data_IF_150721215013
#
_entry.id   IF_150721215013
#
_cell.length_a   1.000
_cell.length_b   1.000
_cell.length_c   1.000
_cell.angle_alpha   90.00
_cell.angle_beta   90.00
_cell.angle_gamma   90.00
#
_symmetry.space_group_name_H-M   'P 1'
#
loop_
_entity.id
_entity.type
_entity.pdbx_description
1 polymer ?
#
# COMPACT_ATOMS: atom_id res chain seq x y z
N UNK A 1 -34.58 54.57 -28.73
CA UNK A 1 -33.83 56.02 -28.68
C UNK A 1 -32.70 55.83 -28.01
N UNK A 2 -31.84 55.66 -28.34
CA UNK A 2 -30.80 56.84 -28.53
C UNK A 2 -30.17 57.11 -26.80
N UNK A 3 -29.28 56.93 -27.19
CA UNK A 3 -27.81 57.67 -26.93
C UNK A 3 -26.21 57.03 -26.43
N UNK A 4 -25.63 57.15 -27.46
CA UNK A 4 -24.04 56.92 -27.90
C UNK A 4 -23.32 58.04 -26.69
N UNK A 5 -22.47 57.59 -26.17
CA UNK A 5 -21.10 58.87 -25.57
C UNK A 5 -19.67 58.23 -26.05
N UNK A 6 -19.25 58.11 -27.33
CA UNK A 6 -17.76 58.34 -26.91
C UNK A 6 -16.81 59.33 -26.32
N UNK A 7 -16.15 59.33 -25.97
CA UNK A 7 -14.87 60.12 -26.13
C UNK A 7 -13.29 59.58 -25.30
N UNK A 8 -12.15 59.60 -25.78
CA UNK A 8 -11.71 60.02 -26.65
C UNK A 8 -10.05 59.97 -26.28
N UNK A 9 -9.26 59.27 -27.07
CA UNK A 9 -7.48 58.79 -26.42
C UNK A 9 -6.59 60.47 -25.61
N UNK A 10 -6.15 59.89 -25.43
CA UNK A 10 -4.77 60.22 -24.82
C UNK A 10 -3.54 59.49 -24.64
N UNK A 11 -2.69 59.77 -25.49
CA UNK A 11 -1.52 59.13 -25.99
C UNK A 11 -0.25 59.92 -25.19
N UNK A 12 0.23 59.90 -24.46
CA UNK A 12 1.26 60.48 -23.79
C UNK A 12 3.17 59.30 -23.91
N UNK A 13 3.58 59.52 -24.97
CA UNK A 13 4.82 59.02 -25.29
C UNK A 13 6.01 60.10 -24.50
N UNK A 14 6.83 59.33 -23.98
CA UNK A 14 7.59 59.54 -22.90
C UNK A 14 8.58 58.98 -22.86
N UNK A 15 10.43 58.77 -23.98
CA UNK A 15 11.16 58.42 -23.87
C UNK A 15 11.70 58.27 -22.47
N UNK A 16 12.26 57.38 -22.54
CA UNK A 16 13.70 57.60 -20.89
C UNK A 16 13.96 56.15 -20.74
N UNK A 17 15.18 55.66 -21.46
CA UNK A 17 16.60 54.73 -20.73
C UNK A 17 16.40 53.50 -19.92
N UNK A 18 16.58 52.71 -20.82
CA UNK A 18 17.59 51.45 -20.39
C UNK A 18 18.24 51.47 -18.62
N UNK A 19 17.97 50.43 -18.31
CA UNK A 19 18.72 49.93 -17.00
C UNK A 19 18.26 48.09 -17.30
N UNK A 20 19.21 47.64 -17.77
CA UNK A 20 19.36 45.93 -17.98
C UNK A 20 19.18 45.45 -16.25
N UNK A 21 18.37 45.49 -15.67
CA UNK A 21 17.82 44.33 -14.28
C UNK A 21 17.36 42.93 -14.68
N UNK A 22 18.32 42.05 -14.87
CA UNK A 22 18.08 40.93 -14.55
C UNK A 22 17.32 40.33 -13.45
N UNK A 23 15.98 40.45 -13.78
CA UNK A 23 14.97 39.86 -13.22
C UNK A 23 15.33 38.13 -13.47
N UNK A 24 15.98 37.69 -12.47
CA UNK A 24 15.98 36.08 -11.99
C UNK A 24 14.58 35.86 -11.50
N UNK A 25 13.24 35.50 -12.10
CA UNK A 25 12.33 35.44 -11.96
C UNK A 25 12.24 33.89 -10.99
N UNK A 26 12.60 33.84 -9.68
CA UNK A 26 12.22 32.96 -8.62
C UNK A 26 10.96 32.12 -8.86
N UNK A 27 11.27 30.81 -9.70
CA UNK A 27 9.94 30.19 -9.77
C UNK A 27 10.18 29.37 -8.35
N UNK A 28 9.52 29.86 -7.40
CA UNK A 28 8.84 29.17 -6.37
C UNK A 28 8.10 28.15 -6.55
N UNK A 29 8.64 26.97 -7.28
CA UNK A 29 8.10 25.61 -6.78
C UNK A 29 7.74 25.38 -5.51
N UNK A 30 6.18 25.86 -5.71
CA UNK A 30 5.20 25.41 -4.68
C UNK A 30 5.59 24.10 -3.83
N UNK A 31 6.21 24.19 -2.79
CA UNK A 31 6.54 22.90 -1.98
C UNK A 31 5.36 22.35 -1.89
N UNK A 32 4.58 21.20 -2.16
CA UNK A 32 4.11 20.29 -2.01
C UNK A 32 3.72 19.95 -0.35
N UNK A 33 3.00 20.33 0.05
CA UNK A 33 2.75 19.43 1.57
C UNK A 33 1.97 18.13 1.24
N UNK A 34 2.59 17.45 1.56
CA UNK A 34 1.68 16.39 1.66
C UNK A 34 0.64 16.14 2.74
N UNK A 35 -0.11 15.29 3.11
CA UNK A 35 -0.93 15.08 4.39
C UNK A 35 -0.68 13.81 4.83
N UNK A 36 -0.97 12.77 6.00
CA UNK A 36 -1.07 11.83 6.73
C UNK A 36 -2.29 11.91 7.12
N UNK A 37 -3.52 10.67 7.08
CA UNK A 37 -4.57 10.83 7.63
C UNK A 37 -4.05 9.30 8.97
N UNK A 38 -4.19 9.49 9.62
CA UNK A 38 -3.97 8.29 10.47
C UNK A 38 -4.87 7.87 11.06
N UNK A 39 -5.21 6.66 10.55
CA UNK A 39 -6.46 5.55 11.01
C UNK A 39 -6.53 5.00 12.22
N UNK A 40 -7.86 4.94 13.03
CA UNK A 40 -8.25 3.93 14.50
C UNK A 40 -7.16 3.05 14.63
N UNK A 41 -7.27 2.06 13.75
CA UNK A 41 -6.04 1.10 13.61
C UNK A 41 -4.97 0.85 13.49
N UNK A 42 -4.69 2.51 13.46
CA UNK A 42 -2.90 2.52 14.24
C UNK A 42 -2.32 2.85 12.32
N UNK A 43 -3.07 2.55 11.19
CA UNK A 43 -2.52 2.85 9.96
C UNK A 43 -2.60 4.13 9.33
N UNK A 44 -1.34 4.33 8.50
CA UNK A 44 -1.46 5.75 7.97
C UNK A 44 -1.92 5.87 6.26
N UNK A 45 -2.31 7.17 6.00
CA UNK A 45 -2.54 7.13 4.45
C UNK A 45 -1.95 8.74 3.59
N UNK A 46 -0.87 8.49 3.07
CA UNK A 46 -0.63 9.91 2.75
C UNK A 46 -1.17 10.17 1.31
N UNK A 47 -1.30 11.51 1.53
CA UNK A 47 -2.44 12.40 0.13
C UNK A 47 -1.86 13.47 0.10
N UNK A 48 -2.88 13.93 -0.86
CA UNK A 48 -1.54 15.41 -1.29
C UNK A 48 -3.15 16.51 -0.67
N UNK A 49 -4.26 15.92 -0.93
CA UNK A 49 -5.52 16.67 -0.19
C UNK A 49 -6.50 15.79 -0.13
N UNK A 50 -7.24 16.63 1.01
CA UNK A 50 -8.99 15.43 1.16
C UNK A 50 -10.20 16.44 0.62
N UNK A 51 -11.13 16.01 0.96
CA UNK A 51 -12.37 16.31 1.02
C UNK A 51 -13.30 15.80 1.45
N UNK A 52 -14.06 16.10 2.54
CA UNK A 52 -15.11 15.60 3.72
C UNK A 52 -16.38 15.65 2.79
N UNK A 53 -17.30 14.55 2.66
CA UNK A 53 -18.26 14.07 1.93
C UNK A 53 -18.41 13.28 2.72
N UNK A 54 -19.97 14.22 3.77
CA UNK A 54 -20.67 13.84 4.37
C UNK A 54 -20.24 12.96 5.67
N UNK A 55 -20.50 11.22 5.43
CA UNK A 55 -19.97 10.58 6.22
C UNK A 55 -18.41 9.91 5.96
N UNK A 56 -17.82 9.83 4.72
CA UNK A 56 -16.84 10.07 4.48
C UNK A 56 -15.82 10.96 4.23
N UNK A 57 -14.56 10.41 3.97
CA UNK A 57 -13.58 11.31 3.60
C UNK A 57 -12.93 10.85 2.31
N UNK A 58 -12.78 11.86 1.50
CA UNK A 58 -12.18 11.36 0.49
C UNK A 58 -10.42 11.68 0.59
N UNK A 59 -9.77 10.39 0.10
CA UNK A 59 -8.58 11.52 -0.20
C UNK A 59 -7.76 11.28 -1.28
N UNK A 60 -7.09 12.26 -2.06
CA UNK A 60 -6.65 11.95 -3.26
C UNK A 60 -4.96 11.85 -3.40
N UNK A 61 -4.65 10.91 -3.61
CA UNK A 61 -3.56 10.31 -3.83
C UNK A 61 -2.36 10.86 -4.57
N UNK A 62 -2.99 11.69 -5.15
CA UNK A 62 -2.49 12.68 -6.55
C UNK A 62 -2.99 13.70 -6.64
N UNK A 63 -2.50 14.79 -6.66
CA UNK A 63 -2.54 16.35 -7.03
C UNK A 63 -3.58 16.14 -8.55
N UNK A 64 -3.59 15.36 -9.41
CA UNK A 64 -4.68 15.49 -10.12
C UNK A 64 -5.81 14.86 -10.35
N UNK A 65 -5.71 14.50 -9.03
CA UNK A 65 -7.61 14.61 -8.38
C UNK A 65 -8.28 13.08 -8.86
N UNK A 66 -7.32 12.17 -9.55
CA UNK A 66 -7.51 11.47 -10.47
C UNK A 66 -7.97 10.11 -9.54
N UNK A 67 -6.98 9.63 -8.60
CA UNK A 67 -6.72 8.78 -7.97
C UNK A 67 -7.30 9.38 -6.31
N UNK A 68 -7.96 8.45 -5.85
CA UNK A 68 -8.52 8.68 -4.60
C UNK A 68 -8.70 7.80 -3.66
N UNK A 69 -8.88 7.85 -2.26
CA UNK A 69 -9.52 6.84 -1.63
C UNK A 69 -10.60 7.23 -0.52
N UNK A 70 -11.65 6.63 -0.82
CA UNK A 70 -13.09 7.06 0.45
C UNK A 70 -12.53 6.33 1.25
N UNK A 71 -12.67 6.62 2.79
CA UNK A 71 -12.26 6.26 4.24
C UNK A 71 -13.57 6.97 5.09
N UNK A 72 -13.94 6.13 5.51
CA UNK A 72 -15.09 6.60 6.40
C UNK A 72 -14.62 7.88 7.72
N UNK A 73 -15.36 8.49 7.77
CA UNK A 73 -14.49 9.63 8.93
C UNK A 73 -14.61 9.57 9.96
N UNK A 74 -15.18 8.90 10.33
CA UNK A 74 -15.15 8.13 11.84
C UNK A 74 -13.69 7.29 12.33
N UNK A 75 -12.94 6.50 10.67
CA UNK A 75 -12.02 5.63 11.00
C UNK A 75 -10.83 6.73 11.13
N UNK A 76 -10.69 7.77 10.77
CA UNK A 76 -9.43 8.78 10.67
C UNK A 76 -9.53 9.61 12.14
N UNK A 77 -8.69 9.43 13.16
CA UNK A 77 -8.34 9.91 14.30
C UNK A 77 -7.12 11.08 14.30
N UNK A 78 -6.79 11.35 13.06
CA UNK A 78 -5.51 12.80 13.33
C UNK A 78 -5.09 12.98 11.53
N UNK A 79 -4.90 14.18 11.09
CA UNK A 79 -4.28 14.28 10.10
C UNK A 79 -2.92 15.28 10.34
N UNK A 80 -1.84 14.75 9.83
CA UNK A 80 -0.90 15.14 10.08
C UNK A 80 -0.33 15.26 8.57
N UNK A 81 0.23 16.72 8.93
CA UNK A 81 1.05 17.93 7.85
C UNK A 81 2.33 17.19 8.08
N UNK A 82 2.99 16.39 7.07
CA UNK A 82 4.22 16.22 6.56
C UNK A 82 5.35 17.18 6.39
N UNK A 83 5.99 17.81 7.04
CA UNK A 83 7.31 18.60 6.48
C UNK A 83 7.72 18.02 5.92
N UNK A 84 8.52 19.08 5.18
CA UNK A 84 9.78 18.60 3.86
C UNK A 84 11.02 17.76 3.97
N UNK A 85 11.35 18.21 5.31
CA UNK A 85 12.38 16.86 6.00
C UNK A 85 12.07 15.73 5.79
N UNK A 86 10.27 15.38 6.73
CA UNK A 86 9.89 13.87 6.88
C UNK A 86 10.15 13.26 5.62
N UNK A 87 9.27 14.06 4.97
CA UNK A 87 9.09 13.28 3.36
C UNK A 87 10.45 12.93 2.60
N UNK A 88 11.70 13.66 3.00
CA UNK A 88 13.00 13.37 2.53
C UNK A 88 13.77 12.58 3.22
N UNK A 89 13.22 11.91 4.57
CA UNK A 89 12.87 10.60 5.58
C UNK A 89 12.74 9.54 4.90
N UNK A 90 11.53 9.80 4.76
CA UNK A 90 10.75 8.99 3.61
C UNK A 90 11.36 8.63 2.15
N UNK A 91 12.47 9.63 1.48
CA UNK A 91 12.96 8.87 0.17
C UNK A 91 14.25 8.63 1.16
N UNK A 92 14.81 7.35 0.87
CA UNK A 92 16.09 6.97 0.85
C UNK A 92 16.91 7.60 0.26
N UNK A 93 17.27 8.82 1.26
CA UNK A 93 18.08 9.62 0.48
C UNK A 93 20.18 9.08 0.57
N UNK A 94 20.30 8.81 -0.29
CA UNK A 94 21.95 8.68 -0.94
C UNK A 94 22.70 7.35 0.09
N UNK A 95 24.09 7.67 -0.76
CA UNK A 95 24.47 5.66 -0.75
C UNK A 95 25.36 6.11 0.47
N UNK A 96 24.39 5.22 1.44
CA UNK A 96 25.17 4.55 2.47
C UNK A 96 25.67 3.44 1.80
N UNK A 97 27.44 3.61 1.40
CA UNK A 97 27.67 2.22 0.99
C UNK A 97 27.65 1.44 2.34
N UNK A 98 26.13 0.69 1.90
CA UNK A 98 25.98 -0.83 2.78
C UNK A 98 27.28 -1.72 2.16
N UNK A 99 27.21 -2.44 2.77
CA UNK A 99 28.19 -3.67 2.24
C UNK A 99 27.38 -4.58 1.59
N UNK A 100 28.03 -4.21 0.13
CA UNK A 100 27.17 -5.62 -1.17
C UNK A 100 26.74 -6.58 0.03
N UNK A 101 25.08 -6.12 -0.06
CA UNK A 101 24.46 -7.21 0.72
C UNK A 101 24.92 -8.61 -0.23
N UNK A 102 25.53 -9.51 0.83
CA UNK A 102 25.44 -10.83 0.10
C UNK A 102 23.97 -11.32 -0.46
N UNK A 103 23.74 -12.18 -0.94
CA UNK A 103 22.60 -12.15 -1.48
C UNK A 103 21.77 -13.20 0.03
N UNK A 104 21.00 -12.45 -0.04
CA UNK A 104 20.02 -12.75 1.21
C UNK A 104 20.14 -14.71 1.23
N UNK A 105 20.69 -15.49 1.56
CA UNK A 105 20.39 -16.99 1.52
C UNK A 105 18.82 -17.27 2.17
N UNK A 106 18.47 -16.63 2.55
CA UNK A 106 16.98 -16.79 3.81
C UNK A 106 15.96 -17.19 2.60
N UNK A 107 15.28 -18.40 2.88
CA UNK A 107 14.38 -19.12 2.38
C UNK A 107 13.37 -18.22 2.22
N UNK A 108 12.21 -18.91 1.37
CA UNK A 108 10.82 -17.94 0.62
C UNK A 108 10.29 -18.02 2.38
N UNK A 109 10.39 -19.18 2.81
CA UNK A 109 9.34 -19.61 4.08
C UNK A 109 9.71 -18.30 5.61
N UNK A 110 11.22 -18.46 5.89
CA UNK A 110 11.89 -17.83 6.79
C UNK A 110 11.55 -16.09 6.33
N UNK A 111 12.01 -15.62 5.41
CA UNK A 111 11.44 -14.23 4.51
C UNK A 111 9.96 -14.10 5.36
N UNK A 112 9.32 -14.73 5.16
CA UNK A 112 7.40 -14.75 5.15
C UNK A 112 7.25 -14.71 6.72
N UNK A 113 7.69 -15.42 7.31
CA UNK A 113 7.83 -15.72 9.07
C UNK A 113 8.35 -14.15 9.45
N UNK A 114 9.30 -13.59 9.01
CA UNK A 114 10.04 -12.63 9.79
C UNK A 114 8.93 -11.76 9.48
N UNK A 115 8.51 -11.62 8.37
CA UNK A 115 7.72 -10.10 7.35
C UNK A 115 6.18 -9.94 8.51
N UNK A 116 5.64 -11.61 8.50
CA UNK A 116 4.23 -12.20 9.13
C UNK A 116 4.35 -11.50 10.77
N UNK A 117 5.70 -11.71 11.45
CA UNK A 117 5.69 -11.39 12.56
C UNK A 117 6.28 -9.56 12.74
N UNK A 118 6.51 -9.24 11.73
CA UNK A 118 7.17 -7.66 11.91
C UNK A 118 5.61 -7.01 12.10
N UNK A 119 4.83 -7.45 11.24
CA UNK A 119 3.56 -6.85 10.58
C UNK A 119 2.46 -7.52 11.46
N UNK A 120 2.30 -8.12 12.44
CA UNK A 120 1.49 -8.80 12.96
C UNK A 120 0.09 -9.74 12.13
N UNK A 121 0.64 -10.01 11.06
CA UNK A 121 0.08 -10.64 10.39
C UNK A 121 0.30 -12.34 10.43
N UNK A 122 -0.36 -12.96 9.74
CA UNK A 122 -0.66 -14.63 9.95
C UNK A 122 0.33 -15.13 8.64
N UNK A 123 1.38 -15.60 9.17
CA UNK A 123 2.15 -16.55 8.32
C UNK A 123 1.51 -16.48 6.99
N UNK A 124 0.75 -17.64 7.41
CA UNK A 124 -0.08 -19.02 6.62
C UNK A 124 -0.61 -17.89 5.55
N UNK A 125 -1.34 -16.94 6.05
CA UNK A 125 -2.31 -16.12 5.03
C UNK A 125 -1.38 -15.53 4.24
N UNK A 126 -0.33 -15.09 4.63
CA UNK A 126 0.41 -14.04 3.93
C UNK A 126 1.28 -15.15 2.52
N UNK A 127 1.81 -16.04 3.26
CA UNK A 127 2.14 -17.37 2.31
C UNK A 127 0.69 -18.10 1.28
N UNK A 128 -0.43 -17.73 1.45
CA UNK A 128 -1.91 -18.26 0.73
C UNK A 128 -1.86 -16.76 -0.48
N UNK A 129 -1.53 -15.66 -0.12
CA UNK A 129 -1.22 -14.92 -0.80
C UNK A 129 -0.12 -14.78 -2.32
N UNK A 130 1.05 -15.00 -1.66
CA UNK A 130 2.08 -15.02 -2.15
C UNK A 130 1.64 -16.50 -3.36
N UNK A 131 1.67 -17.63 -2.69
CA UNK A 131 1.12 -18.87 -3.76
C UNK A 131 0.04 -18.23 -5.02
N UNK A 132 -1.19 -17.28 -4.70
CA UNK A 132 -1.90 -16.59 -5.44
C UNK A 132 -1.45 -16.12 -6.56
N UNK A 133 -0.46 -15.44 -6.03
CA UNK A 133 0.12 -13.99 -6.82
C UNK A 133 1.13 -15.06 -7.63
N UNK A 134 2.00 -15.91 -7.27
CA UNK A 134 3.18 -15.65 -7.96
C UNK A 134 3.72 -17.67 -8.17
N UNK A 135 3.19 -18.17 -7.00
CA UNK A 135 3.49 -19.47 -6.77
C UNK A 135 4.73 -19.45 -6.10
N UNK A 136 5.32 -18.54 -5.31
CA UNK A 136 6.04 -18.46 -4.92
C UNK A 136 7.40 -18.11 -5.78
N UNK A 137 7.00 -17.46 -7.12
CA UNK A 137 8.72 -17.32 -7.93
C UNK A 137 8.87 -15.89 -7.77
N UNK A 138 9.75 -15.45 -6.73
CA UNK A 138 10.44 -14.06 -7.20
C UNK A 138 10.81 -13.39 -8.08
N UNK A 139 11.13 -14.45 -9.25
CA UNK A 139 11.24 -13.60 -10.69
C UNK A 139 10.07 -13.40 -11.32
N UNK A 140 8.61 -13.82 -11.06
CA UNK A 140 7.50 -13.88 -11.59
C UNK A 140 7.26 -12.51 -12.30
N UNK A 141 6.89 -12.41 -13.55
CA UNK A 141 6.41 -10.89 -14.14
C UNK A 141 5.07 -11.65 -14.98
N UNK A 142 3.97 -10.98 -14.65
CA UNK A 142 2.56 -10.62 -15.49
C UNK A 142 2.29 -10.61 -16.64
N UNK A 143 1.54 -10.71 -17.28
CA UNK A 143 1.21 -10.27 -18.79
C UNK A 143 0.99 -8.54 -18.01
N UNK A 144 0.91 -8.42 -17.65
CA UNK A 144 -0.05 -6.80 -17.07
C UNK A 144 1.59 -6.04 -16.37
N UNK A 145 2.68 -6.82 -16.30
CA UNK A 145 4.30 -5.94 -16.08
C UNK A 145 3.86 -6.22 -14.25
N UNK A 146 3.05 -6.62 -13.86
CA UNK A 146 3.47 -7.20 -11.86
C UNK A 146 4.54 -8.35 -11.90
N UNK A 147 4.88 -7.77 -10.92
CA UNK A 147 6.00 -8.50 -10.47
C UNK A 147 6.55 -8.73 -9.56
N UNK A 148 7.42 -10.25 -9.38
CA UNK A 148 7.73 -10.64 -7.89
C UNK A 148 7.04 -11.03 -7.24
N UNK A 149 7.70 -11.91 -5.58
CA UNK A 149 6.58 -12.97 -4.80
C UNK A 149 4.80 -12.22 -4.82
N UNK A 150 4.60 -11.12 -4.58
CA UNK A 150 3.51 -9.91 -4.29
C UNK A 150 3.18 -9.94 -5.45
N UNK A 151 3.51 -9.85 -6.89
CA UNK A 151 2.56 -9.32 -8.18
C UNK A 151 2.62 -7.57 -7.88
N UNK A 152 3.45 -7.01 -7.41
CA UNK A 152 3.37 -5.53 -7.41
C UNK A 152 3.76 -4.83 -9.05
N UNK A 153 2.72 -3.79 -9.10
CA UNK A 153 2.80 -3.69 -10.30
C UNK A 153 3.84 -2.02 -10.28
N UNK A 154 4.44 -1.98 -11.20
CA UNK A 154 6.09 -1.06 -10.90
C UNK A 154 5.47 0.70 -10.38
N UNK A 155 4.38 1.20 -10.66
CA UNK A 155 3.94 2.14 -10.00
C UNK A 155 3.99 1.74 -8.40
N UNK A 156 3.22 0.86 -8.29
CA UNK A 156 2.96 0.69 -6.91
C UNK A 156 4.21 0.38 -6.07
N UNK A 157 5.13 -0.26 -6.71
CA UNK A 157 6.34 -1.22 -6.36
C UNK A 157 7.54 0.47 -5.81
N UNK A 158 7.54 1.20 -6.88
CA UNK A 158 8.00 3.19 -6.81
C UNK A 158 7.36 3.34 -5.23
N UNK A 159 6.30 3.54 -5.12
CA UNK A 159 5.69 4.66 -4.30
C UNK A 159 5.89 3.88 -3.06
N UNK A 160 6.09 2.28 -2.97
CA UNK A 160 6.45 1.56 -1.78
C UNK A 160 7.76 1.62 -1.65
N UNK A 161 8.53 2.15 -2.32
CA UNK A 161 10.06 2.40 -2.21
C UNK A 161 10.97 1.66 -2.32
N UNK A 162 10.24 0.32 -3.45
CA UNK A 162 10.58 -0.75 -4.17
C UNK A 162 11.52 -0.87 -5.13
N UNK A 163 12.99 -0.53 -4.52
CA UNK A 163 13.96 -0.58 -5.80
C UNK A 163 13.96 -1.29 -7.08
N UNK A 164 13.97 -2.63 -6.63
CA UNK A 164 14.20 -4.08 -7.01
C UNK A 164 13.10 -4.94 -6.83
N UNK A 165 12.13 -4.80 -7.76
CA UNK A 165 10.70 -5.90 -7.26
C UNK A 165 11.09 -7.49 -7.66
N UNK A 166 12.38 -8.31 -7.95
CA UNK A 166 12.43 -9.10 -7.88
C UNK A 166 13.55 -9.53 -7.15
N UNK A 167 14.08 -8.45 -5.71
CA UNK A 167 14.53 -9.02 -4.23
C UNK A 167 12.78 -9.49 -3.41
N UNK A 168 13.06 -10.77 -2.90
CA UNK A 168 12.24 -11.23 -2.22
C UNK A 168 11.91 -10.79 -1.01
N UNK A 169 12.65 -10.28 -0.65
CA UNK A 169 12.15 -9.77 1.23
C UNK A 169 11.50 -8.19 0.78
N UNK A 170 12.89 -7.62 0.27
CA UNK A 170 11.98 -6.17 -0.37
C UNK A 170 10.60 -6.25 -0.64
N UNK A 171 9.74 -6.74 -1.77
CA UNK A 171 8.95 -7.61 -2.39
C UNK A 171 7.59 -7.63 -1.45
N UNK A 172 7.99 -9.03 -1.07
CA UNK A 172 7.47 -9.63 0.47
C UNK A 172 6.89 -8.18 1.21
N UNK A 173 7.93 -7.45 2.15
CA UNK A 173 7.75 -6.76 2.48
C UNK A 173 6.90 -5.34 2.12
N UNK A 174 7.09 -5.00 1.02
CA UNK A 174 6.25 -4.13 0.37
C UNK A 174 4.94 -4.79 0.14
N UNK A 175 4.45 -5.67 -0.49
CA UNK A 175 3.45 -5.95 -0.61
C UNK A 175 2.32 -6.41 0.43
N UNK A 176 2.89 -6.93 1.51
CA UNK A 176 2.57 -6.90 3.48
C UNK A 176 1.92 -5.37 3.81
N UNK A 177 2.55 -4.45 3.12
CA UNK A 177 2.14 -3.21 3.96
C UNK A 177 1.24 -2.88 3.01
N UNK A 178 1.34 -2.59 1.64
CA UNK A 178 0.02 -2.40 0.64
C UNK A 178 -1.51 -3.40 1.38
N UNK A 179 -1.27 -4.58 1.30
CA UNK A 179 -2.36 -5.56 1.33
C UNK A 179 -2.98 -5.36 3.01
N UNK A 180 -1.96 -4.41 4.21
CA UNK A 180 -2.24 -4.36 5.19
C UNK A 180 -3.26 -2.98 5.19
N UNK A 181 -3.09 -1.96 4.18
CA UNK A 181 -3.41 -0.71 4.14
C UNK A 181 -4.68 -0.89 3.62
N UNK A 182 -5.11 -2.06 2.32
CA UNK A 182 -5.85 -1.95 2.27
C UNK A 182 -7.25 -3.36 3.03
N UNK A 183 -6.50 -4.06 4.06
CA UNK A 183 -7.37 -4.12 5.11
C UNK A 183 -7.54 -3.72 6.22
N UNK A 184 -7.28 -2.44 6.24
CA UNK A 184 -7.60 -1.05 7.03
C UNK A 184 -8.37 -0.46 6.51
N UNK A 185 -8.03 -0.10 5.31
CA UNK A 185 -9.20 0.34 4.25
C UNK A 185 -10.60 -0.06 4.46
N UNK A 186 -10.37 -1.52 4.45
CA UNK A 186 -12.20 -2.10 4.50
C UNK A 186 -12.47 -2.58 5.48
N UNK A 187 -11.90 -2.07 6.75
CA UNK A 187 -12.61 -2.36 8.29
C UNK A 187 -12.03 -4.05 8.35
N UNK A 188 -11.02 -4.82 7.58
CA UNK A 188 -10.52 -6.10 8.12
C UNK A 188 -11.66 -7.04 7.27
N UNK A 189 -12.48 -6.58 6.36
CA UNK A 189 -12.64 -7.17 5.62
C UNK A 189 -11.88 -8.03 4.53
N UNK A 190 -11.47 -9.19 4.60
CA UNK A 190 -10.68 -9.82 3.59
C UNK A 190 -10.87 -9.94 2.30
N UNK A 191 -12.16 -10.35 2.64
CA UNK A 191 -12.63 -10.78 1.11
C UNK A 191 -12.51 -9.34 -0.21
N UNK A 192 -12.69 -8.02 0.45
CA UNK A 192 -12.67 -6.74 -0.26
C UNK A 192 -11.48 -6.63 -0.36
N UNK A 193 -10.56 -6.40 0.49
CA UNK A 193 -9.18 -6.45 0.54
C UNK A 193 -8.66 -6.91 -0.26
N UNK A 194 -8.64 -8.42 -0.31
CA UNK A 194 -8.19 -8.92 -1.28
C UNK A 194 -8.37 -9.09 -2.68
N UNK A 195 -9.52 -8.43 -3.15
CA UNK A 195 -10.45 -8.56 -4.25
C UNK A 195 -10.16 -6.77 -4.49
N UNK A 196 -9.75 -6.03 -3.96
CA UNK A 196 -8.95 -4.56 -4.03
C UNK A 196 -7.58 -4.56 -4.28
N UNK A 197 -6.95 -5.66 -3.80
CA UNK A 197 -5.58 -6.52 -4.13
C UNK A 197 -5.11 -6.37 -5.82
N UNK A 198 -5.88 -7.28 -6.13
CA UNK A 198 -6.07 -8.20 -7.55
C UNK A 198 -6.63 -7.33 -8.41
N UNK A 199 -7.84 -6.25 -8.19
CA UNK A 199 -8.59 -5.52 -9.07
C UNK A 199 -8.74 -4.01 -8.77
N UNK A 200 -7.79 -3.30 -7.90
CA UNK A 200 -7.77 -2.37 -7.33
C UNK A 200 -8.74 -1.58 -6.87
N UNK A 201 -8.47 -0.85 -5.71
CA UNK A 201 -9.63 0.14 -4.50
C UNK A 201 -10.24 0.25 -5.11
N UNK A 202 -10.18 1.21 -6.54
CA UNK A 202 -11.55 1.73 -7.53
C UNK A 202 -12.73 1.08 -7.54
N UNK A 203 -12.28 -0.24 -8.07
CA UNK A 203 -13.15 -1.50 -8.61
C UNK A 203 -14.76 -1.90 -7.72
N UNK A 204 -13.30 -2.09 -6.20
CA UNK A 204 -14.35 -2.39 -4.96
C UNK A 204 -15.33 -0.80 -4.45
N UNK A 205 -15.01 -0.03 -4.83
CA UNK A 205 -15.75 1.28 -4.70
C UNK A 205 -16.54 1.67 -5.91
N UNK A 206 -16.48 1.13 -7.14
CA UNK A 206 -17.94 1.40 -8.43
C UNK A 206 -18.74 0.09 -7.94
N UNK A 207 -18.34 -1.37 -7.49
CA UNK A 207 -19.08 -1.92 -7.30
C UNK A 207 -19.75 -2.14 -5.71
N UNK A 208 -19.15 -1.09 -4.60
CA UNK A 208 -19.89 -1.22 -3.55
C UNK A 208 -19.10 -2.29 -2.62
N UNK A 209 -18.26 -3.26 -3.42
CA UNK A 209 -18.06 -4.87 -3.16
C UNK A 209 -17.21 -5.46 -3.69
N UNK A 210 -17.03 -6.43 -3.52
CA UNK A 210 -16.17 -7.81 -4.21
C UNK A 210 -16.70 -7.68 -5.50
N UNK A 211 -16.19 -7.08 -6.91
CA UNK A 211 -16.66 -7.36 -8.12
C UNK A 211 -17.01 -8.54 -8.92
N UNK A 212 -17.96 -8.30 -9.86
CA UNK A 212 -18.45 -9.67 -10.21
C UNK A 212 -17.61 -10.04 -11.35
N UNK A 213 -16.25 -10.05 -11.13
CA UNK A 213 -15.15 -10.20 -12.33
C UNK A 213 -15.01 -11.96 -11.92
N UNK A 214 -14.85 -12.76 -12.67
CA UNK A 214 -14.36 -14.46 -12.61
C UNK A 214 -13.07 -14.43 -11.67
N UNK A 215 -12.19 -13.93 -12.83
CA UNK A 215 -10.77 -14.03 -12.37
C UNK A 215 -10.89 -13.45 -10.74
N UNK A 216 -11.49 -12.41 -10.63
CA UNK A 216 -11.19 -11.67 -8.67
C UNK A 216 -11.77 -12.35 -8.03
N UNK A 217 -13.01 -12.82 -8.26
CA UNK A 217 -13.78 -14.10 -7.53
C UNK A 217 -12.85 -15.36 -7.15
N UNK A 218 -12.23 -15.84 -8.04
CA UNK A 218 -11.20 -16.72 -8.30
C UNK A 218 -10.49 -16.83 -7.19
N UNK A 219 -9.82 -15.51 -7.25
CA UNK A 219 -8.68 -14.96 -6.54
C UNK A 219 -8.97 -15.20 -4.77
N UNK A 220 -9.86 -14.56 -4.41
CA UNK A 220 -10.22 -14.16 -3.08
C UNK A 220 -10.65 -15.72 -2.65
N UNK A 221 -11.63 -16.35 -3.37
CA UNK A 221 -11.86 -17.83 -2.65
C UNK A 221 -10.18 -18.77 -2.87
N UNK A 222 -9.60 -19.10 -3.77
CA UNK A 222 -7.95 -19.63 -3.71
C UNK A 222 -7.48 -18.82 -2.49
N UNK A 223 -7.15 -18.40 -2.16
CA UNK A 223 -6.27 -17.95 -0.89
C UNK A 223 -7.06 -17.96 0.48
N UNK A 224 -8.49 -17.76 0.51
CA UNK A 224 -9.24 -18.05 1.62
C UNK A 224 -9.50 -19.78 1.74
N UNK A 225 -9.25 -20.68 0.40
CA UNK A 225 -9.68 -21.90 0.51
C UNK A 225 -8.32 -22.19 1.36
N UNK A 226 -6.89 -21.74 0.74
CA UNK A 226 -5.74 -22.25 1.26
C UNK A 226 -5.37 -22.28 2.78
N UNK A 227 -5.88 -20.80 2.91
CA UNK A 227 -5.11 -20.73 4.39
C UNK A 227 -6.10 -21.41 5.29
N UNK A 228 -7.42 -21.37 5.08
CA UNK A 228 -8.39 -22.57 5.88
C UNK A 228 -7.71 -24.18 5.87
N UNK A 229 -7.27 -24.40 4.74
CA UNK A 229 -6.60 -25.91 4.50
C UNK A 229 -5.44 -25.84 5.32
N UNK A 230 -4.83 -24.77 5.74
CA UNK A 230 -3.71 -24.56 6.28
C UNK A 230 -3.95 -24.52 7.84
N UNK A 231 -5.11 -23.58 8.97
CA UNK A 231 -4.84 -23.81 9.84
C UNK A 231 -5.84 -25.26 10.14
N UNK A 232 -6.84 -25.88 9.09
CA UNK A 232 -7.32 -26.76 9.60
C UNK A 232 -5.46 -28.55 9.67
N UNK A 233 -5.12 -28.51 8.58
CA UNK A 233 -3.67 -29.67 8.98
C UNK A 233 -3.17 -29.06 9.85
N UNK A 234 -3.09 -27.62 10.97
CA UNK A 234 -2.68 -27.44 12.05
C UNK A 234 -3.20 -27.75 13.29
N UNK A 235 -4.14 -27.80 13.23
CA UNK A 235 -4.82 -28.00 14.50
C UNK A 235 -5.31 -29.75 14.68
N UNK A 236 -5.17 -30.55 13.50
CA UNK A 236 -5.05 -31.94 13.06
C UNK A 236 -3.66 -32.79 13.42
N UNK A 237 -2.48 -32.07 13.94
CA UNK A 237 -1.73 -32.98 14.19
C UNK A 237 -1.81 -33.58 15.15
N UNK A 238 -1.77 -34.84 15.29
CA UNK A 238 -2.12 -35.58 16.84
C UNK A 238 -1.12 -35.23 17.73
N UNK A 239 -1.53 -35.35 18.81
CA UNK A 239 -1.05 -34.84 20.19
C UNK A 239 -0.78 -36.72 20.46
N UNK A 240 0.89 -36.66 20.56
CA UNK A 240 1.79 -37.82 20.55
C UNK A 240 0.68 -38.92 21.93
N UNK A 241 0.55 -39.77 21.55
CA UNK A 241 -0.01 -40.97 22.55
C UNK A 241 0.87 -40.68 24.05
N UNK A 242 -0.44 -40.61 24.91
CA UNK A 242 0.16 -40.12 26.24
C UNK A 242 1.02 -41.56 26.89
N UNK A 243 2.46 -41.84 26.66
CA UNK A 243 3.04 -42.84 27.39
C UNK A 243 2.16 -43.36 28.52
N UNK A 244 1.46 -44.64 28.14
CA UNK A 244 0.33 -45.01 29.70
C UNK A 244 2.12 -45.38 30.90
N UNK A 245 1.60 -45.01 31.79
CA UNK A 245 2.57 -45.58 32.67
C UNK A 245 2.57 -46.51 33.32
N UNK A 246 3.16 -46.80 33.01
CA UNK A 246 3.76 -48.70 33.70
C UNK A 246 3.00 -48.57 34.94
N UNK A 247 1.99 -49.40 35.40
CA UNK A 247 1.24 -49.72 36.91
C UNK A 247 2.62 -50.33 37.67
N UNK A 248 2.93 -51.06 38.95
CA UNK A 248 3.77 -51.54 39.16
C UNK A 248 3.07 -52.88 39.49
N UNK A 249 4.05 -53.93 39.12
CA UNK A 249 3.50 -55.35 39.39
C UNK A 249 2.84 -55.41 40.73
N UNK A 250 1.71 -56.75 40.85
CA UNK A 250 1.65 -56.93 42.44
C UNK A 250 3.01 -57.61 43.21
N UNK A 251 3.39 -57.75 44.20
CA UNK A 251 3.94 -58.37 44.90
C UNK A 251 3.34 -59.20 45.88
N UNK A 252 3.50 -60.44 45.15
CA UNK A 252 2.72 -61.97 46.08
C UNK A 252 3.13 -62.20 46.74
N UNK A 253 2.41 -62.65 47.75
CA UNK A 253 2.70 -63.44 48.82
C UNK A 253 2.07 -64.74 48.64
#
# INVERSE_FOLDING_TARGET
MTKFHRIATIIILLSGSLLAGDSLASTQTAQRVHERAVLRNGFSLIHDHREVKGTVTRLYMSASGENFVDVPTDQITGIEKLEPEEEAMLVPTAPVTAPVATPSTKTLHEIVQEVARRHNIDADFLESVIAAESGGNAKAVSRKGARGLMQLMPDTASKLGVKNSFDAEANVEAGTRYLLDLLALYHNDVAKALAAYNAGPLRIQQYHGVPPYHETRAYVRRIINDFNRKKDTTVRKPTPPRTASSAPAPTGE
#
